data_IF_627062502352
#
_entry.id   IF_627062502352
#
_cell.length_a   1.000
_cell.length_b   1.000
_cell.length_c   1.000
_cell.angle_alpha   90.00
_cell.angle_beta   90.00
_cell.angle_gamma   90.00
#
_symmetry.space_group_name_H-M   'P 1'
#
loop_
_entity.id
_entity.type
_entity.pdbx_description
1 polymer ?
#
# COMPACT_ATOMS: atom_id res chain seq x y z
N UNK A 1 36.75 -17.32 14.80
CA UNK A 1 37.10 -15.84 14.30
C UNK A 1 35.54 -15.33 14.21
N UNK A 2 35.18 -14.31 14.03
CA UNK A 2 34.04 -13.58 14.68
C UNK A 2 33.79 -12.62 13.31
N UNK A 3 32.99 -13.30 12.49
CA UNK A 3 32.61 -12.72 11.27
C UNK A 3 30.88 -11.85 11.82
N UNK A 4 31.02 -11.15 12.65
CA UNK A 4 29.85 -10.04 12.95
C UNK A 4 30.31 -9.13 11.44
N UNK A 5 29.70 -9.18 10.53
CA UNK A 5 29.38 -8.52 8.86
C UNK A 5 27.61 -7.60 9.66
N UNK A 6 28.23 -6.49 9.51
CA UNK A 6 26.95 -5.78 9.79
C UNK A 6 26.22 -6.31 7.99
N UNK A 7 25.31 -7.27 7.89
CA UNK A 7 24.72 -7.37 6.42
C UNK A 7 24.13 -5.79 6.41
N UNK A 8 24.57 -5.56 5.60
CA UNK A 8 24.60 -4.09 4.80
C UNK A 8 22.93 -3.90 4.62
N UNK A 9 21.97 -3.06 5.66
CA UNK A 9 21.39 -2.46 5.04
C UNK A 9 20.81 -2.05 3.54
N UNK A 10 20.33 -2.99 2.66
CA UNK A 10 20.32 -2.26 1.26
C UNK A 10 19.11 -0.97 1.49
N UNK A 11 19.69 0.12 1.35
CA UNK A 11 19.05 1.32 1.94
C UNK A 11 17.90 1.43 0.42
N UNK A 12 18.60 0.65 -1.29
CA UNK A 12 17.23 1.22 -2.19
C UNK A 12 17.05 -0.50 -2.23
N UNK A 13 16.64 -1.25 -1.28
CA UNK A 13 15.57 -1.91 -1.37
C UNK A 13 14.95 -2.08 -0.44
N UNK A 14 14.10 -3.55 -0.70
CA UNK A 14 12.38 -3.36 0.23
C UNK A 14 12.52 -4.77 0.31
N UNK A 15 12.42 -5.77 1.26
CA UNK A 15 12.28 -7.21 1.45
C UNK A 15 13.12 -7.61 0.04
N UNK A 16 14.23 -7.42 0.19
CA UNK A 16 15.05 -7.68 -0.68
C UNK A 16 14.83 -7.29 -2.60
N UNK A 17 14.06 -6.92 -2.92
CA UNK A 17 13.20 -5.85 -4.17
C UNK A 17 13.51 -4.50 -4.49
N UNK A 18 14.84 -4.21 -4.88
CA UNK A 18 14.98 -2.76 -5.98
C UNK A 18 13.68 -1.85 -5.57
N UNK A 19 13.54 -1.10 -5.51
CA UNK A 19 12.55 0.20 -5.51
C UNK A 19 13.15 0.69 -6.93
N UNK A 20 11.53 0.26 -7.76
CA UNK A 20 11.39 0.91 -8.52
C UNK A 20 10.54 1.78 -8.52
N UNK A 21 9.89 2.85 -7.96
CA UNK A 21 9.29 3.64 -7.93
C UNK A 21 8.73 4.54 -6.36
N UNK A 22 8.21 5.39 -6.62
CA UNK A 22 7.61 6.79 -5.40
C UNK A 22 6.29 6.70 -5.83
N UNK A 23 5.00 6.87 -5.25
CA UNK A 23 4.19 7.63 -5.33
C UNK A 23 3.61 8.63 -4.60
N UNK A 24 3.47 9.85 -4.38
CA UNK A 24 2.77 10.64 -3.32
C UNK A 24 1.40 10.29 -2.88
N UNK A 25 1.83 10.37 -1.15
CA UNK A 25 0.43 10.50 -0.54
C UNK A 25 -0.32 11.32 0.64
N UNK A 26 -1.61 11.81 0.22
CA UNK A 26 -2.03 12.88 0.29
C UNK A 26 -2.74 11.95 2.03
N UNK A 27 -2.95 11.46 1.88
CA UNK A 27 -4.01 10.34 3.07
C UNK A 27 -3.74 10.99 4.46
N UNK A 28 -3.32 11.00 5.09
CA UNK A 28 -1.94 11.88 6.28
C UNK A 28 -2.66 13.09 6.07
N UNK A 29 -3.30 14.09 5.46
CA UNK A 29 -3.50 15.32 5.65
C UNK A 29 -2.57 16.79 5.54
N UNK A 30 -1.14 15.94 5.27
CA UNK A 30 -0.27 17.22 5.22
C UNK A 30 0.08 18.11 3.96
N UNK A 31 0.71 19.15 4.20
CA UNK A 31 0.46 20.31 2.88
C UNK A 31 1.52 19.64 1.79
N UNK A 32 2.43 19.05 1.97
CA UNK A 32 3.72 17.75 1.67
C UNK A 32 2.91 16.82 1.88
N UNK A 33 2.79 15.84 0.53
CA UNK A 33 3.03 14.54 0.49
C UNK A 33 3.82 14.10 0.75
N UNK A 34 3.48 12.63 1.79
CA UNK A 34 4.23 11.68 1.63
C UNK A 34 4.99 10.83 0.84
N UNK A 35 5.98 10.28 1.03
CA UNK A 35 6.30 9.40 -0.22
C UNK A 35 5.79 7.95 0.19
N UNK A 36 5.39 6.66 -0.71
CA UNK A 36 5.20 5.45 -0.86
C UNK A 36 6.43 5.11 -2.04
N UNK A 37 7.19 4.33 -1.36
CA UNK A 37 7.42 3.38 -2.35
C UNK A 37 7.11 2.10 -2.59
N UNK A 38 7.26 1.81 -4.11
CA UNK A 38 6.71 0.28 -4.54
C UNK A 38 7.88 -0.30 -5.43
N UNK A 39 7.96 -1.45 -5.39
CA UNK A 39 9.11 -2.56 -6.07
C UNK A 39 8.46 -3.30 -6.84
N UNK A 40 6.99 -3.00 -7.41
CA UNK A 40 6.61 -3.78 -8.33
C UNK A 40 5.43 -2.97 -9.14
N UNK A 41 5.14 -3.07 -10.33
CA UNK A 41 3.59 -2.39 -10.98
C UNK A 41 2.42 -3.09 -9.72
N UNK A 42 2.51 -4.24 -9.47
CA UNK A 42 1.34 -4.77 -8.84
C UNK A 42 1.34 -3.97 -7.37
N UNK A 43 2.16 -3.29 -6.74
CA UNK A 43 2.27 -2.98 -5.65
C UNK A 43 1.98 -1.27 -5.70
N UNK A 44 2.71 -0.85 -6.90
CA UNK A 44 2.20 0.61 -7.42
C UNK A 44 0.85 0.55 -7.35
N UNK A 45 -0.36 0.02 -7.88
CA UNK A 45 -1.77 -0.46 -8.36
C UNK A 45 -2.56 -0.82 -6.77
N UNK A 46 -1.97 -1.54 -5.67
CA UNK A 46 -2.08 -1.85 -4.59
C UNK A 46 -1.90 -0.16 -4.17
N UNK A 47 -1.14 0.44 -4.10
CA UNK A 47 -1.07 1.59 -3.40
C UNK A 47 -1.70 2.75 -3.91
N UNK A 48 -1.74 2.88 -5.03
CA UNK A 48 -2.62 3.84 -5.84
C UNK A 48 -3.65 3.55 -5.65
N UNK A 49 -4.68 2.30 -5.56
CA UNK A 49 -5.86 2.13 -4.93
C UNK A 49 -6.13 2.40 -3.72
N UNK A 50 -5.42 2.12 -2.79
CA UNK A 50 -5.46 2.80 -0.97
C UNK A 50 -5.25 3.70 -1.17
N UNK A 51 -4.71 4.72 -1.95
CA UNK A 51 -4.50 5.98 -1.46
C UNK A 51 -6.33 7.23 -2.26
N UNK A 52 -6.73 6.49 -3.13
CA UNK A 52 -7.95 6.95 -3.58
C UNK A 52 -9.43 6.46 -2.58
N UNK A 53 -9.04 5.06 -2.17
CA UNK A 53 -9.97 4.23 -1.41
C UNK A 53 -10.46 5.60 -0.33
N UNK A 54 -12.01 5.93 -0.46
CA UNK A 54 -12.66 6.63 0.47
C UNK A 54 -12.71 6.59 1.80
N UNK A 55 -12.61 4.85 2.67
CA UNK A 55 -12.10 4.96 3.69
C UNK A 55 -11.26 4.37 4.27
N UNK A 56 -10.07 4.46 3.90
CA UNK A 56 -8.64 4.40 4.36
C UNK A 56 -8.65 5.56 4.39
N UNK A 57 -8.39 5.98 5.51
CA UNK A 57 -7.35 6.70 6.77
C UNK A 57 -6.17 7.17 6.27
N UNK A 58 -5.64 6.14 6.00
CA UNK A 58 -3.55 6.16 6.24
C UNK A 58 -3.39 4.77 5.71
N UNK A 59 -2.30 4.16 4.84
CA UNK A 59 -1.63 3.17 4.29
C UNK A 59 0.00 3.70 4.51
N UNK A 60 0.47 2.54 3.98
CA UNK A 60 1.78 2.79 4.41
C UNK A 60 2.72 1.32 4.27
N UNK A 61 3.71 1.24 3.78
CA UNK A 61 4.64 0.12 3.57
C UNK A 61 4.61 -0.66 4.81
N UNK A 62 4.47 -1.78 4.85
CA UNK A 62 4.63 -2.63 6.49
C UNK A 62 6.05 -3.37 6.21
N UNK A 63 6.93 -3.66 5.06
CA UNK A 63 7.58 -4.64 4.86
C UNK A 63 9.36 -3.24 5.24
N UNK A 64 8.83 -2.49 5.07
CA UNK A 64 10.07 -1.61 5.59
C UNK A 64 10.50 -1.75 6.32
N UNK A 65 12.33 -1.47 6.48
CA UNK A 65 12.87 -1.28 7.89
C UNK A 65 12.86 -0.13 8.44
N UNK A 66 12.96 0.22 9.91
CA UNK A 66 12.74 0.90 10.33
C UNK A 66 14.10 1.71 10.33
N UNK A 67 15.20 1.60 9.76
CA UNK A 67 16.56 2.14 9.28
C UNK A 67 16.09 3.00 7.91
N UNK A 68 15.55 2.09 6.89
CA UNK A 68 14.73 2.70 5.66
C UNK A 68 13.61 3.74 5.74
N UNK A 69 12.63 3.49 7.32
CA UNK A 69 12.08 4.63 7.14
C UNK A 69 12.43 6.01 7.29
N UNK A 70 13.55 6.08 8.50
CA UNK A 70 14.20 6.77 8.46
C UNK A 70 15.02 7.59 7.50
N UNK A 71 15.40 6.88 6.93
CA UNK A 71 17.02 7.14 6.03
C UNK A 71 15.91 7.85 5.06
N UNK A 72 14.68 7.70 4.29
CA UNK A 72 13.68 8.44 3.11
C UNK A 72 12.69 9.12 4.11
N UNK A 73 12.59 9.18 5.16
CA UNK A 73 11.84 10.73 6.12
C UNK A 73 10.39 9.94 6.04
N UNK A 74 10.01 8.81 6.37
CA UNK A 74 8.89 7.83 5.75
C UNK A 74 7.98 8.28 6.96
N UNK A 75 6.63 8.74 7.56
CA UNK A 75 5.89 8.63 8.44
C UNK A 75 5.10 7.58 8.26
N UNK A 76 5.41 6.44 9.94
CA UNK A 76 4.65 5.46 10.18
C UNK A 76 3.98 5.52 11.18
N UNK A 77 2.62 5.47 11.33
CA UNK A 77 1.59 5.55 12.06
C UNK A 77 1.68 4.37 12.82
N UNK A 78 2.18 3.10 12.34
CA UNK A 78 2.86 2.02 13.21
C UNK A 78 4.50 1.48 13.12
N UNK A 79 4.58 0.52 14.13
CA UNK A 79 6.02 0.14 13.82
C UNK A 79 6.24 -0.20 12.71
N UNK A 80 7.39 -0.19 12.34
CA UNK A 80 8.06 -0.76 10.72
C UNK A 80 9.06 -1.15 11.08
N UNK A 81 10.03 -2.98 10.99
CA UNK A 81 8.46 -3.40 10.05
C UNK A 81 7.57 -3.91 10.74
N UNK A 82 6.33 -4.06 10.28
CA UNK A 82 5.27 -4.75 10.86
C UNK A 82 4.90 -5.98 10.30
N UNK A 83 5.40 -6.95 11.77
CA UNK A 83 6.02 -8.32 11.47
C UNK A 83 4.72 -9.03 11.84
N UNK A 84 3.97 -10.02 11.40
CA UNK A 84 3.40 -11.23 11.23
C UNK A 84 4.14 -12.53 11.78
N UNK A 85 3.87 -12.96 13.35
CA UNK A 85 4.24 -14.39 13.51
C UNK A 85 3.53 -15.82 12.90
N UNK A 86 3.52 -16.73 11.91
CA UNK A 86 2.76 -17.50 11.86
C UNK A 86 3.65 -18.89 11.45
N UNK A 87 2.64 -19.78 11.65
CA UNK A 87 2.94 -21.68 11.52
C UNK A 87 2.95 -22.02 10.07
N UNK A 88 4.00 -22.50 9.75
CA UNK A 88 3.86 -23.42 8.35
C UNK A 88 4.48 -24.70 8.71
N UNK A 89 4.23 -26.01 8.57
CA UNK A 89 4.89 -27.36 8.50
C UNK A 89 5.68 -27.26 10.11
N UNK A 90 5.13 -26.81 11.02
CA UNK A 90 5.44 -27.09 12.25
C UNK A 90 6.64 -26.26 12.43
N UNK A 91 6.89 -25.16 11.38
CA UNK A 91 7.97 -23.93 11.45
C UNK A 91 7.42 -22.86 11.75
N UNK A 92 8.14 -22.12 12.52
CA UNK A 92 7.79 -20.69 12.81
C UNK A 92 8.12 -19.68 11.82
N UNK A 93 7.70 -18.65 11.41
CA UNK A 93 8.01 -17.98 10.12
C UNK A 93 7.52 -16.82 10.58
N UNK A 94 8.16 -15.51 10.11
CA UNK A 94 7.79 -14.04 10.05
C UNK A 94 7.06 -13.83 8.88
N UNK A 95 6.28 -13.15 8.68
CA UNK A 95 5.16 -12.16 7.46
C UNK A 95 5.80 -10.65 7.79
N UNK A 96 5.51 -10.35 6.32
CA UNK A 96 5.76 -9.11 6.24
C UNK A 96 4.83 -8.25 5.15
N UNK A 97 3.85 -7.47 5.45
CA UNK A 97 3.39 -7.32 4.10
C UNK A 97 3.37 -6.32 3.73
N UNK A 98 3.06 -6.22 2.45
CA UNK A 98 3.15 -5.07 1.39
C UNK A 98 2.58 -3.84 1.89
N UNK A 99 1.26 -3.99 2.22
CA UNK A 99 1.08 -2.73 3.12
C UNK A 99 0.55 -2.53 4.45
N UNK A 100 0.45 -1.98 4.95
CA UNK A 100 -0.75 -1.46 5.94
C UNK A 100 -1.39 -0.17 6.28
N UNK A 101 -2.76 -0.08 7.10
CA UNK A 101 -3.47 0.80 6.79
C UNK A 101 -4.27 0.93 8.06
N UNK A 102 -5.17 2.23 7.95
CA UNK A 102 -6.16 1.81 8.88
C UNK A 102 -7.57 2.68 8.06
N UNK A 103 -8.93 2.30 8.62
CA UNK A 103 -10.05 2.97 8.05
C UNK A 103 -10.31 4.18 9.07
N UNK A 104 -11.43 4.71 8.26
CA UNK A 104 -12.01 5.62 9.20
C UNK A 104 -12.39 5.55 10.37
N UNK A 105 -12.89 4.08 10.75
CA UNK A 105 -13.62 3.89 11.33
C UNK A 105 -12.32 3.49 13.15
N UNK A 106 -11.06 3.70 12.13
CA UNK A 106 -10.00 3.27 13.28
C UNK A 106 -9.69 2.23 13.13
N UNK A 107 -10.42 1.06 12.20
CA UNK A 107 -9.93 -0.75 12.45
C UNK A 107 -8.60 -0.63 11.29
N UNK A 108 -7.97 -1.40 11.46
CA UNK A 108 -6.40 -2.50 10.78
C UNK A 108 -6.73 -2.45 9.13
N UNK A 109 -5.90 -2.07 8.57
CA UNK A 109 -6.12 -2.46 7.08
C UNK A 109 -4.29 -3.50 7.03
N UNK A 110 -4.79 -4.37 6.49
CA UNK A 110 -3.65 -4.68 5.99
C UNK A 110 -3.74 -5.46 4.63
N UNK A 111 -3.01 -5.29 3.87
CA UNK A 111 -3.02 -5.61 2.21
C UNK A 111 -1.77 -6.23 1.11
N UNK A 112 -2.21 -6.74 0.60
CA UNK A 112 -0.70 -7.38 -0.33
C UNK A 112 -1.11 -7.54 -1.93
N UNK A 113 -0.46 -7.17 -2.66
CA UNK A 113 -0.14 -7.23 -3.91
C UNK A 113 0.29 -8.20 -4.78
N UNK A 114 -0.12 -8.99 -5.46
CA UNK A 114 0.47 -10.75 -6.10
C UNK A 114 -0.27 -10.99 -6.74
N UNK A 115 0.21 -12.35 -7.57
CA UNK A 115 -0.24 -13.22 -8.95
C UNK A 115 -1.40 -14.08 -8.09
N UNK A 116 -2.55 -14.35 -9.04
CA UNK A 116 -3.70 -14.78 -8.43
C UNK A 116 -2.91 -16.36 -7.84
N UNK A 117 -2.29 -16.97 -9.07
CA UNK A 117 -1.76 -18.34 -9.21
C UNK A 117 -1.01 -18.61 -7.58
N UNK A 118 -0.26 -17.58 -7.06
CA UNK A 118 0.75 -17.26 -6.08
C UNK A 118 0.31 -17.63 -4.73
N UNK A 119 -1.02 -17.03 -4.74
CA UNK A 119 -1.56 -16.93 -4.07
C UNK A 119 -2.34 -18.04 -3.42
N UNK A 120 -2.54 -19.38 -4.39
CA UNK A 120 -2.78 -20.72 -3.89
C UNK A 120 -1.86 -21.41 -3.41
N UNK A 121 -0.69 -20.92 -3.44
CA UNK A 121 0.44 -21.67 -2.83
C UNK A 121 0.36 -22.24 -1.10
N UNK A 122 0.67 -23.32 -0.41
CA UNK A 122 -0.10 -23.62 1.34
C UNK A 122 0.65 -22.39 1.75
N UNK A 123 1.55 -22.11 1.62
CA UNK A 123 2.66 -21.33 2.17
C UNK A 123 1.79 -19.71 2.57
N UNK A 124 1.41 -19.52 1.17
CA UNK A 124 1.08 -18.10 0.80
C UNK A 124 -0.82 -18.29 1.75
N UNK A 125 -1.14 -19.10 1.50
CA UNK A 125 -2.82 -18.89 2.50
C UNK A 125 -2.11 -19.13 4.06
N UNK A 126 -1.39 -19.96 4.33
CA UNK A 126 -0.86 -19.74 5.80
C UNK A 126 -1.22 -18.88 6.07
N UNK A 127 0.04 -17.50 5.38
CA UNK A 127 0.20 -16.21 5.79
C UNK A 127 -0.70 -15.33 5.49
N UNK A 128 -2.03 -15.57 4.69
CA UNK A 128 -2.98 -14.69 4.38
C UNK A 128 -3.75 -14.92 5.85
N UNK A 129 -4.23 -16.30 6.04
CA UNK A 129 -4.84 -16.65 7.22
C UNK A 129 -4.02 -15.89 8.67
N UNK A 130 -3.38 -15.92 9.00
CA UNK A 130 -2.62 -15.09 10.17
C UNK A 130 -2.60 -13.76 9.65
N UNK A 131 -2.47 -13.01 8.51
CA UNK A 131 -2.72 -12.01 8.07
C UNK A 131 -4.10 -11.49 8.90
N UNK A 132 -5.22 -12.13 8.29
CA UNK A 132 -6.83 -11.99 8.64
C UNK A 132 -7.49 -12.05 10.11
N UNK A 133 -6.31 -13.02 11.17
CA UNK A 133 -6.59 -13.68 12.48
C UNK A 133 -6.03 -11.55 13.09
N UNK A 134 -4.98 -11.25 12.53
CA UNK A 134 -3.98 -10.27 12.89
C UNK A 134 -5.14 -8.88 12.43
N UNK A 135 -5.54 -8.89 11.40
CA UNK A 135 -6.76 -7.66 11.46
C UNK A 135 -7.83 -8.21 12.07
N UNK A 136 -8.55 -9.14 11.98
CA UNK A 136 -9.92 -9.04 12.59
C UNK A 136 -9.87 -8.93 14.42
N UNK A 137 -8.63 -9.38 14.94
CA UNK A 137 -8.48 -8.98 16.21
C UNK A 137 -8.37 -7.31 16.86
N UNK A 138 -8.17 -6.79 15.25
CA UNK A 138 -8.34 -4.88 15.16
C UNK A 138 -9.62 -4.58 14.79
N UNK A 139 -10.23 -5.58 14.69
CA UNK A 139 -11.61 -5.33 13.81
C UNK A 139 -11.79 -4.93 12.35
N UNK A 140 -10.77 -5.00 11.56
CA UNK A 140 -9.94 -4.83 10.38
C UNK A 140 -10.52 -5.66 9.33
N UNK A 141 -9.30 -5.49 8.53
CA UNK A 141 -9.42 -6.55 6.87
C UNK A 141 -8.04 -6.28 6.76
N UNK A 142 -7.95 -7.79 5.59
CA UNK A 142 -7.02 -8.38 5.00
C UNK A 142 -7.57 -8.47 3.41
N UNK A 143 -6.70 -7.56 3.08
CA UNK A 143 -7.08 -7.47 1.55
C UNK A 143 -6.01 -8.32 0.51
N UNK A 144 -6.31 -9.19 -0.46
CA UNK A 144 -5.60 -9.26 -1.54
C UNK A 144 -6.11 -8.25 -2.87
N UNK A 145 -4.99 -7.72 -3.34
CA UNK A 145 -4.91 -6.77 -4.71
C UNK A 145 -4.03 -8.46 -5.60
N UNK A 146 -4.94 -8.58 -6.66
CA UNK A 146 -4.61 -9.28 -8.27
C UNK A 146 -4.93 -8.60 -9.16
N UNK A 147 -4.24 -9.29 -10.20
CA UNK A 147 -4.93 -8.85 -11.71
C UNK A 147 -5.96 -8.89 -11.86
N UNK A 148 -6.81 -9.85 -11.27
CA UNK A 148 -8.40 -9.46 -11.22
C UNK A 148 -9.06 -8.45 -10.57
N UNK A 149 -8.61 -8.26 -9.55
CA UNK A 149 -9.12 -6.99 -8.53
C UNK A 149 -8.48 -5.37 -9.26
N UNK A 150 -7.05 -5.56 -9.25
CA UNK A 150 -5.93 -4.17 -9.74
C UNK A 150 -5.95 -3.95 -11.36
N UNK A 151 -7.29 -4.10 -11.93
CA UNK A 151 -7.38 -3.85 -12.95
C UNK A 151 -6.24 -2.71 -13.73
N UNK A 152 -5.70 -3.13 -15.12
CA UNK A 152 -4.75 -2.25 -16.02
C UNK A 152 -5.67 -0.77 -15.93
N UNK A 153 -6.96 -1.17 -16.64
CA UNK A 153 -7.50 0.32 -16.90
C UNK A 153 -7.92 0.96 -15.84
N UNK A 154 -8.39 0.60 -14.34
CA UNK A 154 -8.50 0.97 -12.80
C UNK A 154 -7.34 1.78 -12.75
N UNK A 155 -6.01 1.61 -12.82
CA UNK A 155 -4.44 1.80 -12.39
C UNK A 155 -4.72 3.51 -13.09
N UNK A 156 -4.64 2.71 -14.50
CA UNK A 156 -4.57 4.09 -16.15
C UNK A 156 -5.54 5.04 -15.17
N UNK A 157 -6.75 5.18 -14.97
CA UNK A 157 -7.73 6.27 -14.56
C UNK A 157 -6.72 6.63 -12.83
N UNK A 158 -6.26 6.36 -12.27
CA UNK A 158 -5.54 6.82 -10.66
C UNK A 158 -4.48 7.30 -11.20
N UNK A 159 -3.69 6.71 -12.35
CA UNK A 159 -2.62 7.83 -12.56
C UNK A 159 -3.17 9.02 -13.16
N UNK A 160 -3.58 8.37 -14.09
CA UNK A 160 -4.46 10.38 -14.74
C UNK A 160 -5.14 11.04 -13.65
N UNK A 161 -5.63 10.64 -13.20
CA UNK A 161 -6.24 11.46 -11.15
C UNK A 161 -4.95 12.05 -10.62
N UNK A 162 -4.31 11.04 -10.36
CA UNK A 162 -2.88 11.40 -9.52
C UNK A 162 -2.23 12.48 -10.33
N UNK A 163 -2.12 12.78 -11.09
CA UNK A 163 -1.29 13.33 -12.08
C UNK A 163 -1.68 14.83 -12.49
N UNK A 164 -2.73 14.58 -12.42
CA UNK A 164 -3.70 15.61 -12.64
C UNK A 164 -4.58 16.67 -11.16
N UNK A 165 -4.07 15.51 -9.96
CA UNK A 165 -4.59 16.32 -9.25
C UNK A 165 -3.70 17.60 -8.01
N UNK A 166 -4.81 18.63 -8.24
CA UNK A 166 -4.57 19.74 -7.82
C UNK A 166 -4.66 19.67 -5.93
N UNK A 167 -4.21 20.26 -5.11
CA UNK A 167 -3.93 20.47 -3.96
C UNK A 167 -5.49 20.53 -3.31
N UNK A 168 -6.59 19.64 -3.65
CA UNK A 168 -7.94 19.42 -2.92
C UNK A 168 -7.67 19.62 -1.47
N UNK A 169 -7.79 20.37 -0.73
CA UNK A 169 -8.08 20.46 0.83
C UNK A 169 -8.60 19.15 1.52
N UNK A 170 -9.79 18.68 0.95
CA UNK A 170 -10.70 17.73 1.29
C UNK A 170 -10.61 16.58 0.53
N UNK A 171 -11.33 15.49 1.50
CA UNK A 171 -12.21 14.39 0.63
C UNK A 171 -12.67 14.79 -0.22
N UNK A 172 -14.00 15.30 0.60
CA UNK A 172 -15.05 15.79 0.51
C UNK A 172 -15.04 16.41 -1.17
N UNK A 173 -14.29 17.64 -1.47
CA UNK A 173 -13.91 18.21 -2.74
C UNK A 173 -13.31 17.44 -3.84
N UNK A 174 -12.74 16.52 -3.29
CA UNK A 174 -12.13 15.40 -4.08
C UNK A 174 -13.34 14.86 -5.01
N UNK A 175 -14.54 13.80 -3.65
CA UNK A 175 -15.36 13.14 -4.12
C UNK A 175 -16.20 14.10 -4.97
N UNK A 176 -16.32 14.93 -4.93
CA UNK A 176 -17.47 16.40 -5.80
C UNK A 176 -16.55 16.23 -7.06
N UNK A 177 -15.22 16.49 -7.21
CA UNK A 177 -14.60 16.34 -8.67
C UNK A 177 -14.28 15.28 -9.08
N UNK A 178 -14.54 14.38 -8.19
CA UNK A 178 -14.31 12.86 -8.94
C UNK A 178 -15.93 12.40 -9.61
N UNK A 179 -17.32 12.67 -8.84
CA UNK A 179 -18.08 12.84 -9.13
C UNK A 179 -19.23 13.14 -10.80
N UNK A 180 -17.64 14.24 -11.09
CA UNK A 180 -18.05 15.24 -12.43
C UNK A 180 -17.06 14.18 -13.92
N UNK A 181 -16.52 13.87 -13.10
CA UNK A 181 -15.39 13.31 -13.77
C UNK A 181 -15.62 11.79 -14.25
N UNK A 182 -16.34 11.12 -13.13
CA UNK A 182 -16.25 9.68 -13.11
C UNK A 182 -17.80 8.95 -13.23
N UNK A 183 -18.85 9.63 -13.93
CA UNK A 183 -19.81 9.17 -14.62
C UNK A 183 -19.53 8.50 -15.69
N UNK A 184 -18.49 8.91 -16.53
CA UNK A 184 -17.52 8.67 -17.40
C UNK A 184 -16.79 7.40 -17.63
N UNK A 185 -17.51 6.57 -17.63
CA UNK A 185 -16.70 4.98 -17.93
C UNK A 185 -15.07 5.09 -19.25
N UNK A 186 -15.21 6.26 -19.87
CA UNK A 186 -14.16 6.96 -20.32
C UNK A 186 -13.69 7.88 -20.30
N UNK A 187 -12.17 8.02 -20.20
CA UNK A 187 -11.12 9.38 -19.58
C UNK A 187 -12.20 10.63 -20.35
N UNK A 188 -12.63 11.50 -20.04
CA UNK A 188 -12.87 12.56 -20.27
C UNK A 188 -11.74 13.56 -20.29
N UNK A 189 -11.18 14.34 -21.60
CA UNK A 189 -10.16 15.36 -21.51
C UNK A 189 -10.74 17.12 -20.27
N UNK A 190 -10.48 17.30 -19.64
CA UNK A 190 -10.87 18.37 -18.78
C UNK A 190 -10.21 19.64 -19.72
N UNK A 191 -10.84 20.29 -20.42
CA UNK A 191 -10.90 21.39 -21.33
C UNK A 191 -10.57 22.89 -19.80
N UNK A 192 -9.17 23.08 -19.48
CA UNK A 192 -9.49 24.20 -18.19
C UNK A 192 -10.87 25.68 -19.37
N UNK A 193 -11.28 25.76 -18.36
CA UNK A 193 -12.16 27.35 -18.83
C UNK A 193 -11.59 28.42 -18.09
N UNK A 194 -10.89 29.69 -19.08
CA UNK A 194 -10.50 30.95 -17.66
C UNK A 194 -9.56 30.98 -17.45
#
# INVERSE_FOLDING_TARGET
MSEIGIRGIDLFKIAGQSISGWIPSWKMGEKIPARQPFCSLMEERLLLYLEYHPQVAWYGRGDISSTFASTYKITTPQPVPFSINYLFEGHAHIYLPDAIGQFQDGSLLIAEAGMEQEQLRARNQAKAEAARKVALAHSGVYWIGTEATLLPRRHANLVFLHARRQPFPSFSELAEALQVVWPWSEAACVKARG
#
